data_IF_967399630936
#
_entry.id   IF_967399630936
#
_cell.length_a   1.000
_cell.length_b   1.000
_cell.length_c   1.000
_cell.angle_alpha   90.00
_cell.angle_beta   90.00
_cell.angle_gamma   90.00
#
_symmetry.space_group_name_H-M   'P 1'
#
loop_
_entity.id
_entity.type
_entity.pdbx_description
1 polymer ?
#
# COMPACT_ATOMS: atom_id res chain seq x y z
N UNK A 1 -27.80 51.99 67.75
CA UNK A 1 -27.50 50.17 67.32
C UNK A 1 -28.22 49.50 65.93
N UNK A 2 -26.82 49.40 65.15
CA UNK A 2 -26.92 49.32 63.76
C UNK A 2 -26.68 48.13 63.92
N UNK A 3 -27.91 46.91 63.43
CA UNK A 3 -26.97 45.85 62.69
C UNK A 3 -26.69 45.69 61.77
N UNK A 4 -25.40 45.14 60.87
CA UNK A 4 -24.83 44.86 59.91
C UNK A 4 -24.98 43.58 59.60
N UNK A 5 -25.84 43.25 58.55
CA UNK A 5 -25.93 41.73 58.19
C UNK A 5 -24.71 41.11 57.80
N UNK A 6 -24.23 39.98 58.61
CA UNK A 6 -22.87 38.88 58.19
C UNK A 6 -22.68 38.82 56.77
N UNK A 7 -21.85 39.01 56.19
CA UNK A 7 -21.53 38.40 54.63
C UNK A 7 -21.41 36.88 55.14
N UNK A 8 -22.05 36.64 54.18
CA UNK A 8 -21.85 34.82 54.33
C UNK A 8 -21.00 34.50 53.22
N UNK A 9 -20.26 33.55 54.22
CA UNK A 9 -18.45 33.60 53.10
C UNK A 9 -18.73 32.40 52.39
N UNK A 10 -18.26 32.45 50.75
CA UNK A 10 -18.71 31.79 49.96
C UNK A 10 -17.72 30.84 50.15
N UNK A 11 -18.47 29.24 49.70
CA UNK A 11 -17.92 28.54 50.29
C UNK A 11 -16.25 28.27 49.52
N UNK A 12 -15.05 27.78 49.94
CA UNK A 12 -14.28 27.54 49.68
C UNK A 12 -13.74 26.22 49.02
N UNK A 13 -13.36 26.47 47.96
CA UNK A 13 -13.32 25.03 46.96
C UNK A 13 -12.30 24.32 47.68
N UNK A 14 -13.04 23.03 48.02
CA UNK A 14 -12.46 21.80 48.54
C UNK A 14 -11.40 21.17 47.65
N UNK A 15 -10.36 20.47 48.35
CA UNK A 15 -9.40 19.80 47.97
C UNK A 15 -9.99 18.89 46.77
N UNK A 16 -9.31 18.46 45.69
CA UNK A 16 -9.18 17.84 45.07
C UNK A 16 -9.48 16.23 45.77
N UNK A 17 -10.72 15.56 45.83
CA UNK A 17 -11.01 14.30 46.04
C UNK A 17 -10.32 13.51 45.49
N UNK A 18 -10.11 12.22 45.90
CA UNK A 18 -9.69 11.13 44.82
C UNK A 18 -10.35 10.35 43.72
N UNK A 19 -11.87 10.72 43.76
CA UNK A 19 -12.85 10.55 42.47
C UNK A 19 -12.62 11.12 41.61
N UNK A 20 -12.73 12.86 41.89
CA UNK A 20 -12.53 13.48 40.72
C UNK A 20 -11.14 13.55 39.80
N UNK A 21 -9.65 13.27 40.93
CA UNK A 21 -8.29 12.72 39.42
C UNK A 21 -8.65 11.62 38.75
N UNK A 22 -9.54 10.41 39.48
CA UNK A 22 -9.78 9.32 38.51
C UNK A 22 -10.50 9.75 37.34
N UNK A 23 -11.21 10.67 37.73
CA UNK A 23 -12.44 11.45 36.46
C UNK A 23 -11.46 11.81 35.61
N UNK A 24 -10.27 12.55 35.97
CA UNK A 24 -9.62 13.68 34.96
C UNK A 24 -8.50 12.77 34.49
N UNK A 25 -8.07 11.74 34.80
CA UNK A 25 -6.95 11.05 34.63
C UNK A 25 -7.72 10.25 33.71
N UNK A 26 -8.91 9.17 33.46
CA UNK A 26 -9.79 8.70 32.96
C UNK A 26 -9.96 8.95 31.55
N UNK A 27 -10.35 10.93 31.39
CA UNK A 27 -10.45 11.55 30.62
C UNK A 27 -9.58 11.67 29.98
N UNK A 28 -8.14 12.10 30.69
CA UNK A 28 -6.96 12.57 29.77
C UNK A 28 -6.87 11.41 28.52
N UNK A 29 -6.49 9.94 29.20
CA UNK A 29 -6.45 8.83 28.57
C UNK A 29 -7.31 8.49 27.61
N UNK A 30 -8.63 9.00 27.81
CA UNK A 30 -9.83 8.99 26.49
C UNK A 30 -9.51 9.95 25.60
N UNK A 31 -8.80 10.95 25.70
CA UNK A 31 -8.22 11.73 25.05
C UNK A 31 -7.07 12.15 24.56
N UNK A 32 -6.26 10.83 24.64
CA UNK A 32 -4.65 10.77 24.40
C UNK A 32 -5.53 9.67 23.22
N UNK A 33 -5.83 8.82 23.45
CA UNK A 33 -6.57 7.60 22.27
C UNK A 33 -7.54 8.39 21.78
N UNK A 34 -7.92 9.04 21.56
CA UNK A 34 -8.81 9.74 20.61
C UNK A 34 -8.41 10.20 19.55
N UNK A 35 -7.12 11.16 20.09
CA UNK A 35 -5.82 11.70 19.59
C UNK A 35 -4.98 10.54 18.34
N UNK A 36 -4.90 9.83 19.13
CA UNK A 36 -3.70 8.58 18.22
C UNK A 36 -4.79 8.15 16.95
N UNK A 37 -5.65 7.81 17.75
CA UNK A 37 -6.71 7.30 16.34
C UNK A 37 -6.79 8.03 14.95
N UNK A 38 -7.32 9.68 15.73
CA UNK A 38 -6.82 10.56 14.75
C UNK A 38 -5.64 11.33 13.94
N UNK A 39 -4.44 10.71 14.22
CA UNK A 39 -3.19 10.98 13.81
C UNK A 39 -3.23 9.47 12.77
N UNK A 40 -3.73 8.58 13.65
CA UNK A 40 -3.35 7.18 12.51
C UNK A 40 -4.28 7.54 11.67
N UNK A 41 -5.98 7.99 11.32
CA UNK A 41 -6.57 8.06 9.99
C UNK A 41 -5.95 9.13 9.36
N UNK A 42 -5.42 9.99 10.03
CA UNK A 42 -4.53 11.42 9.11
C UNK A 42 -3.59 10.77 8.13
N UNK A 43 -2.55 9.44 8.71
CA UNK A 43 -1.48 8.94 8.20
C UNK A 43 -2.19 8.03 7.45
N UNK A 44 -3.16 7.12 7.46
CA UNK A 44 -4.13 6.68 6.85
C UNK A 44 -4.31 7.16 5.55
N UNK A 45 -4.85 8.11 5.16
CA UNK A 45 -5.69 8.93 4.43
C UNK A 45 -4.60 9.40 3.81
N UNK A 46 -3.12 9.94 3.98
CA UNK A 46 -1.84 10.62 2.94
C UNK A 46 -1.78 8.94 2.50
N UNK A 47 -1.49 7.94 3.29
CA UNK A 47 -0.81 6.55 2.53
C UNK A 47 -1.88 6.45 1.76
N UNK A 48 -3.03 6.21 1.74
CA UNK A 48 -4.50 5.72 0.82
C UNK A 48 -4.39 6.66 -0.38
N UNK A 49 -4.41 7.88 0.20
CA UNK A 49 -3.61 9.08 -1.36
C UNK A 49 -2.64 8.84 -1.71
N UNK A 50 -1.62 9.03 -1.65
CA UNK A 50 -0.38 8.14 -2.57
C UNK A 50 -0.52 6.99 -3.13
N UNK A 51 -0.62 6.42 -2.33
CA UNK A 51 -0.83 4.99 -2.42
C UNK A 51 -1.98 5.10 -3.93
N UNK A 52 -2.97 4.99 -3.68
CA UNK A 52 -3.99 5.38 -4.54
C UNK A 52 -3.53 6.00 -5.74
N UNK A 53 -2.81 7.00 -5.60
CA UNK A 53 -2.32 7.68 -6.98
C UNK A 53 -1.28 7.03 -8.01
N UNK A 54 -0.58 6.39 -6.92
CA UNK A 54 0.73 5.87 -7.40
C UNK A 54 -0.13 4.38 -8.29
N UNK A 55 -0.60 3.69 -7.63
CA UNK A 55 -1.43 2.69 -8.57
C UNK A 55 -2.17 3.26 -9.38
N UNK A 56 -2.71 4.30 -9.48
CA UNK A 56 -3.61 4.62 -10.85
C UNK A 56 -2.76 5.22 -11.58
N UNK A 57 -1.27 5.82 -11.38
CA UNK A 57 -0.28 6.65 -12.29
C UNK A 57 0.26 5.00 -12.93
N UNK A 58 0.58 4.36 -12.28
CA UNK A 58 1.69 3.08 -12.61
C UNK A 58 0.24 2.33 -13.89
N UNK A 59 -0.88 2.16 -13.36
CA UNK A 59 -1.97 1.45 -14.43
C UNK A 59 -2.06 2.15 -15.57
N UNK A 60 -2.40 3.59 -15.80
CA UNK A 60 -2.31 4.32 -16.87
C UNK A 60 -0.88 4.21 -17.42
N UNK A 61 -0.04 4.06 -17.00
CA UNK A 61 1.57 4.46 -17.88
C UNK A 61 1.27 2.76 -18.38
N UNK A 62 0.77 1.16 -17.76
CA UNK A 62 0.65 0.25 -18.05
C UNK A 62 0.13 0.33 -19.54
N UNK A 63 -1.05 0.78 -18.97
CA UNK A 63 -2.13 1.36 -20.25
C UNK A 63 -1.51 1.63 -21.70
N UNK A 64 -1.12 3.00 -21.35
CA UNK A 64 -0.16 3.28 -22.59
C UNK A 64 1.24 2.88 -23.22
N UNK A 65 1.63 1.60 -22.38
CA UNK A 65 2.75 1.10 -22.83
C UNK A 65 2.38 0.24 -23.38
N UNK A 66 1.15 -0.55 -23.17
CA UNK A 66 0.48 -1.24 -24.24
C UNK A 66 0.02 -0.74 -25.29
N UNK A 67 -0.49 0.10 -25.80
CA UNK A 67 -0.88 1.33 -26.67
C UNK A 67 0.18 1.34 -27.77
N UNK A 68 1.26 1.82 -27.02
CA UNK A 68 2.60 2.55 -27.66
C UNK A 68 3.41 0.84 -28.13
N UNK A 69 3.38 -0.33 -27.76
CA UNK A 69 3.88 -1.11 -28.60
C UNK A 69 2.57 -1.95 -29.76
N UNK A 70 1.35 -1.66 -29.51
CA UNK A 70 0.83 -2.40 -30.53
C UNK A 70 0.88 -0.94 -31.88
N UNK A 71 1.39 0.12 -31.78
CA UNK A 71 1.85 1.23 -32.49
C UNK A 71 2.80 0.72 -33.25
N UNK A 72 4.00 0.49 -32.12
CA UNK A 72 5.62 0.11 -32.28
C UNK A 72 5.16 -0.80 -33.61
N UNK A 73 4.58 -1.65 -32.74
CA UNK A 73 4.56 -3.27 -33.89
C UNK A 73 3.74 -3.01 -35.56
N UNK A 74 3.58 -2.50 -35.19
CA UNK A 74 2.55 -1.79 -36.47
C UNK A 74 3.69 -0.84 -37.79
N UNK A 75 4.10 0.08 -36.99
CA UNK A 75 5.04 0.79 -37.49
C UNK A 75 6.50 0.47 -38.06
N UNK A 76 6.90 -0.66 -37.53
CA UNK A 76 8.03 -1.46 -37.53
C UNK A 76 7.37 -2.62 -39.09
N UNK A 77 6.21 -2.92 -38.94
CA UNK A 77 6.02 -3.89 -39.78
C UNK A 77 5.74 -2.72 -41.01
N UNK A 78 5.32 -1.74 -41.02
CA UNK A 78 4.96 -1.40 -42.50
C UNK A 78 6.39 -0.43 -42.81
N UNK A 79 7.61 -0.20 -41.71
CA UNK A 79 9.21 -0.04 -42.22
C UNK A 79 9.96 -1.42 -42.64
N UNK A 80 9.05 -2.33 -43.01
CA UNK A 80 9.62 -3.77 -42.81
C UNK A 80 8.88 -3.75 -44.91
N UNK A 81 8.11 -3.04 -44.73
CA UNK A 81 7.87 -2.96 -46.08
C UNK A 81 7.52 -2.22 -47.07
N UNK A 82 8.58 -1.49 -46.51
CA UNK A 82 9.04 -0.03 -47.20
C UNK A 82 8.81 0.58 -48.46
N UNK A 83 8.45 1.38 -49.44
CA UNK A 83 8.34 1.41 -50.52
C UNK A 83 8.62 0.77 -51.92
N UNK A 84 7.83 -0.54 -52.02
CA UNK A 84 7.15 -1.85 -52.72
C UNK A 84 8.71 -2.31 -52.94
N UNK A 85 9.99 -2.46 -52.32
CA UNK A 85 11.22 -3.42 -52.23
C UNK A 85 10.95 -4.26 -51.25
N UNK A 86 10.41 -3.72 -50.29
CA UNK A 86 10.15 -4.35 -48.68
C UNK A 86 9.17 -5.61 -48.72
N UNK A 87 9.51 -6.14 -47.77
CA UNK A 87 8.87 -7.82 -48.10
C UNK A 87 7.37 -7.27 -47.71
N UNK A 88 6.11 -8.42 -48.53
CA UNK A 88 5.15 -8.32 -48.12
C UNK A 88 4.12 -8.64 -46.86
N UNK A 89 3.41 -7.41 -46.49
CA UNK A 89 2.79 -6.96 -45.22
C UNK A 89 2.76 -8.24 -44.62
N UNK A 90 2.12 -8.97 -44.83
CA UNK A 90 1.86 -10.34 -44.09
C UNK A 90 2.64 -10.96 -43.23
N UNK A 91 4.17 -11.13 -44.15
CA UNK A 91 5.42 -11.73 -44.03
C UNK A 91 6.67 -10.90 -43.12
N UNK A 92 6.35 -9.24 -43.16
CA UNK A 92 6.44 -8.18 -41.96
C UNK A 92 5.75 -8.12 -40.25
N UNK A 93 4.55 -8.34 -40.56
CA UNK A 93 3.69 -8.93 -39.40
C UNK A 93 4.48 -10.25 -38.79
N UNK A 94 4.50 -11.11 -39.27
CA UNK A 94 4.68 -12.61 -38.64
C UNK A 94 6.63 -12.26 -38.06
N UNK A 95 7.12 -11.65 -39.17
CA UNK A 95 8.85 -10.96 -38.14
C UNK A 95 8.34 -10.49 -36.81
N UNK A 96 7.60 -9.35 -36.84
CA UNK A 96 7.68 -8.75 -35.70
C UNK A 96 6.69 -9.37 -34.41
N UNK A 97 5.91 -10.56 -34.77
CA UNK A 97 5.59 -11.46 -33.97
C UNK A 97 6.71 -12.15 -33.56
N UNK A 98 6.99 -13.18 -34.61
CA UNK A 98 8.26 -14.24 -34.16
C UNK A 98 9.58 -13.15 -33.48
N UNK A 99 9.35 -11.86 -33.54
CA UNK A 99 10.68 -11.69 -32.36
C UNK A 99 9.96 -11.31 -31.04
N UNK A 100 8.54 -10.82 -30.81
CA UNK A 100 7.93 -11.00 -29.88
C UNK A 100 7.71 -12.35 -28.92
N UNK A 101 7.54 -13.16 -29.64
CA UNK A 101 7.74 -14.74 -29.17
C UNK A 101 8.77 -15.04 -28.38
N UNK A 102 10.40 -14.57 -29.31
CA UNK A 102 11.32 -14.74 -28.96
C UNK A 102 11.78 -14.19 -27.57
N UNK A 103 11.43 -13.24 -27.50
CA UNK A 103 11.60 -11.97 -26.09
C UNK A 103 11.08 -12.81 -25.18
N UNK A 104 9.29 -12.97 -25.44
CA UNK A 104 8.69 -13.26 -24.16
C UNK A 104 9.37 -14.76 -23.76
N UNK A 105 9.14 -15.65 -24.73
CA UNK A 105 10.53 -16.98 -24.19
C UNK A 105 12.00 -16.62 -23.71
N UNK A 106 12.36 -15.59 -23.83
CA UNK A 106 14.06 -14.80 -23.35
C UNK A 106 13.11 -15.07 -21.60
N UNK A 107 12.07 -13.71 -21.43
CA UNK A 107 11.52 -13.19 -20.09
C UNK A 107 11.48 -14.22 -19.43
N UNK A 108 10.68 -15.23 -19.90
CA UNK A 108 9.88 -16.74 -19.31
C UNK A 108 11.26 -17.58 -18.48
N UNK A 109 12.56 -17.72 -19.37
CA UNK A 109 13.18 -18.15 -19.65
C UNK A 109 14.30 -17.81 -17.95
N UNK A 110 14.43 -16.06 -18.18
CA UNK A 110 15.12 -15.87 -17.15
C UNK A 110 14.43 -16.08 -15.71
N UNK A 111 13.21 -15.46 -16.02
CA UNK A 111 12.31 -15.29 -14.70
C UNK A 111 12.61 -16.64 -14.14
N UNK A 112 11.90 -18.13 -14.96
CA UNK A 112 12.03 -19.32 -14.16
C UNK A 112 13.67 -19.74 -13.52
N UNK A 113 14.30 -19.23 -13.91
CA UNK A 113 15.86 -19.13 -13.75
C UNK A 113 15.90 -18.37 -12.43
N UNK A 114 15.24 -17.14 -12.73
CA UNK A 114 15.61 -16.48 -11.09
C UNK A 114 15.06 -16.97 -9.97
N UNK A 115 13.79 -17.74 -10.42
CA UNK A 115 12.79 -17.83 -9.28
C UNK A 115 13.63 -19.30 -8.48
N UNK A 116 13.77 -20.20 -9.45
CA UNK A 116 14.30 -21.81 -9.17
C UNK A 116 15.70 -20.85 -8.21
N UNK A 117 16.35 -19.95 -8.54
CA UNK A 117 17.52 -19.54 -6.99
C UNK A 117 16.88 -18.74 -5.72
N UNK A 118 15.83 -18.66 -5.86
CA UNK A 118 15.08 -18.04 -4.56
C UNK A 118 14.64 -19.83 -4.19
N UNK A 119 15.47 -20.22 -2.83
CA UNK A 119 14.53 -21.48 -2.29
C UNK A 119 13.68 -20.56 -1.87
N UNK A 120 12.73 -21.62 -1.12
CA UNK A 120 10.98 -21.57 -0.79
C UNK A 120 12.07 -20.61 1.06
N UNK A 121 11.06 -19.78 1.22
CA UNK A 121 11.34 -19.06 2.75
C UNK A 121 11.46 -19.84 3.68
N UNK A 122 12.44 -20.42 3.87
CA UNK A 122 13.07 -20.88 5.08
C UNK A 122 12.02 -20.52 6.68
N UNK A 123 12.82 -19.29 6.50
CA UNK A 123 12.30 -18.80 8.03
C UNK A 123 10.76 -18.54 8.24
N UNK A 124 10.29 -18.29 7.08
CA UNK A 124 9.01 -17.99 7.09
C UNK A 124 7.88 -19.43 7.26
N UNK A 125 7.96 -20.58 6.38
CA UNK A 125 8.13 -21.90 6.98
C UNK A 125 8.44 -21.97 7.94
N UNK A 126 9.56 -21.44 9.13
CA UNK A 126 10.03 -22.27 10.28
C UNK A 126 9.16 -21.55 11.43
N UNK A 127 8.68 -20.09 10.86
CA UNK A 127 8.08 -19.65 11.60
C UNK A 127 6.36 -19.64 11.87
N UNK A 128 5.99 -20.31 9.80
CA UNK A 128 4.53 -20.66 10.18
C UNK A 128 4.61 -22.81 10.80
N UNK A 129 5.70 -22.80 10.97
CA UNK A 129 5.70 -24.03 11.39
C UNK A 129 5.48 -24.26 13.42
N UNK A 130 6.08 -23.35 13.99
CA UNK A 130 5.83 -23.05 15.12
C UNK A 130 4.66 -22.63 15.87
N UNK A 131 3.86 -21.47 15.10
CA UNK A 131 2.43 -21.33 15.79
C UNK A 131 1.36 -22.51 15.81
N UNK A 132 1.23 -23.55 15.39
CA UNK A 132 0.60 -24.87 15.70
C UNK A 132 1.60 -25.57 17.01
N UNK A 133 2.51 -25.42 16.61
CA UNK A 133 3.47 -25.93 18.03
C UNK A 133 3.32 -25.31 19.62
N UNK A 134 3.25 -23.74 19.79
CA UNK A 134 2.84 -22.93 20.61
C UNK A 134 1.40 -23.00 20.81
N UNK A 135 0.89 -23.55 20.31
CA UNK A 135 -0.79 -23.92 21.01
C UNK A 135 -1.42 -25.06 21.09
N UNK A 136 -0.61 -25.94 20.84
CA UNK A 136 -0.18 -27.53 21.63
C UNK A 136 0.37 -27.68 22.43
N UNK A 137 1.39 -26.93 23.15
CA UNK A 137 1.85 -26.95 24.31
C UNK A 137 1.09 -26.60 25.41
N UNK A 138 -0.45 -25.87 25.50
CA UNK A 138 -0.92 -25.33 26.53
C UNK A 138 -2.60 -26.13 27.00
N UNK A 139 -2.59 -27.38 26.25
CA UNK A 139 -3.70 -28.53 26.60
C UNK A 139 -3.30 -29.43 27.08
#
# INVERSE_FOLDING_TARGET
MSNEPVKAATPQAGDPTIGRLVTDASRDISTLISKEIELAKSELKVSVRNGGLGVGLFAAAGFLAVLAVIMLSVAIAYFINWNGHGLALHWAFLIVFGFYLLLAGLLVFVGVKKLKKVGPPEKAIEQGRQIPAALKGRS
#
